data_IF_216704260951
#
_entry.id   IF_216704260951
#
_cell.length_a   1.000
_cell.length_b   1.000
_cell.length_c   1.000
_cell.angle_alpha   90.00
_cell.angle_beta   90.00
_cell.angle_gamma   90.00
#
_symmetry.space_group_name_H-M   'P 1'
#
loop_
_entity.id
_entity.type
_entity.pdbx_description
1 polymer ?
#
# COMPACT_ATOMS: atom_id res chain seq x y z
N UNK A 1 -17.37 -3.51 -12.17
CA UNK A 1 -16.73 -2.97 -11.59
C UNK A 1 -15.68 -2.13 -12.24
N UNK A 2 -15.27 -0.72 -11.86
CA UNK A 2 -14.86 0.25 -12.44
C UNK A 2 -13.71 0.25 -11.83
N UNK A 3 -12.49 -0.35 -12.78
CA UNK A 3 -11.15 0.68 -12.64
C UNK A 3 -10.54 0.20 -13.72
N UNK A 4 -9.43 1.02 -13.86
CA UNK A 4 -8.47 0.36 -14.70
C UNK A 4 -7.38 -0.60 -14.05
N UNK A 5 -7.91 -1.56 -14.85
CA UNK A 5 -7.67 -3.08 -14.42
C UNK A 5 -6.35 -3.38 -14.96
N UNK A 6 -5.57 -2.44 -15.98
CA UNK A 6 -4.71 -3.68 -17.05
C UNK A 6 -3.04 -3.20 -16.32
N UNK A 7 -2.72 -3.93 -15.37
CA UNK A 7 -1.27 -3.80 -14.96
C UNK A 7 -0.18 -3.24 -15.59
N UNK A 8 -0.43 -3.78 -17.08
CA UNK A 8 0.62 -2.92 -17.81
C UNK A 8 1.00 -1.62 -18.35
N UNK A 9 -0.81 -1.19 -18.36
CA UNK A 9 -1.11 0.18 -18.64
C UNK A 9 -1.35 0.49 -17.82
N UNK A 10 -0.97 0.75 -16.64
CA UNK A 10 -0.95 1.34 -15.54
C UNK A 10 0.61 1.93 -15.39
N UNK A 11 1.62 1.64 -16.14
CA UNK A 11 3.15 1.91 -16.36
C UNK A 11 2.99 3.27 -17.00
N UNK A 12 1.57 3.05 -18.03
CA UNK A 12 1.99 3.69 -19.22
C UNK A 12 0.95 5.33 -18.89
N UNK A 13 0.12 5.03 -17.59
CA UNK A 13 -0.92 6.02 -17.36
C UNK A 13 -1.05 5.85 -15.72
N UNK A 14 -0.07 6.39 -15.04
CA UNK A 14 -0.42 5.89 -13.60
C UNK A 14 -1.14 7.25 -12.76
N UNK A 15 -1.08 8.25 -13.04
CA UNK A 15 -1.80 8.99 -12.73
C UNK A 15 -3.21 9.23 -12.72
N UNK A 16 -3.86 8.57 -14.16
CA UNK A 16 -5.14 7.99 -13.80
C UNK A 16 -5.26 6.89 -13.52
N UNK A 17 -4.48 6.25 -13.28
CA UNK A 17 -4.74 4.89 -12.80
C UNK A 17 -5.32 5.31 -11.07
N UNK A 18 -4.15 6.06 -10.61
CA UNK A 18 -4.44 6.54 -9.19
C UNK A 18 -5.89 7.02 -9.16
N UNK A 19 -6.22 8.33 -9.93
CA UNK A 19 -7.38 9.15 -10.04
C UNK A 19 -8.77 8.10 -9.59
N UNK A 20 -8.93 7.07 -10.84
CA UNK A 20 -9.89 6.23 -10.42
C UNK A 20 -9.91 5.08 -9.52
N UNK A 21 -8.49 4.44 -9.29
CA UNK A 21 -8.60 3.21 -8.50
C UNK A 21 -8.38 3.87 -7.18
N UNK A 22 -7.85 4.64 -6.93
CA UNK A 22 -7.28 4.86 -5.22
C UNK A 22 -8.66 5.84 -5.36
N UNK A 23 -8.55 7.22 -5.75
CA UNK A 23 -9.39 8.39 -5.27
C UNK A 23 -10.77 8.16 -5.82
N UNK A 24 -11.22 7.63 -6.71
CA UNK A 24 -12.67 6.90 -7.01
C UNK A 24 -13.02 6.13 -5.90
N UNK A 25 -12.29 5.54 -5.11
CA UNK A 25 -12.81 4.24 -4.10
C UNK A 25 -13.33 5.66 -3.05
N UNK A 26 -12.10 6.62 -2.29
CA UNK A 26 -12.36 7.55 -1.59
C UNK A 26 -13.80 8.40 -1.86
N UNK A 27 -13.99 8.42 -3.11
CA UNK A 27 -14.77 9.85 -3.43
C UNK A 27 -16.53 9.04 -2.99
N UNK A 28 -16.20 7.55 -3.48
CA UNK A 28 -17.53 6.68 -3.48
C UNK A 28 -18.07 6.53 -1.56
N UNK A 29 -16.65 6.17 -1.00
CA UNK A 29 -16.79 6.37 0.62
C UNK A 29 -17.51 7.22 1.21
N UNK A 30 -16.79 8.75 0.95
CA UNK A 30 -16.90 9.69 1.06
C UNK A 30 -18.57 10.40 0.89
N UNK A 31 -18.55 10.12 -0.63
CA UNK A 31 -20.71 10.04 -1.04
C UNK A 31 -21.20 9.40 -0.11
N UNK A 32 -21.36 8.34 0.23
CA UNK A 32 -22.16 7.44 1.33
C UNK A 32 -22.02 7.92 3.02
N UNK A 33 -20.92 9.02 3.19
CA UNK A 33 -20.98 9.60 4.26
C UNK A 33 -21.59 10.72 4.07
N UNK A 34 -21.05 11.50 2.86
CA UNK A 34 -21.89 13.08 3.38
C UNK A 34 -23.70 12.77 2.55
N UNK A 35 -23.89 11.79 2.12
CA UNK A 35 -25.12 11.57 2.26
C UNK A 35 -25.93 11.03 3.39
N UNK A 36 -25.76 10.83 4.41
CA UNK A 36 -25.81 10.42 5.95
C UNK A 36 -26.33 8.99 5.38
N UNK A 37 -25.60 8.12 4.70
CA UNK A 37 -26.36 6.64 4.38
C UNK A 37 -25.68 5.52 5.14
N UNK A 38 -24.81 5.81 6.23
CA UNK A 38 -23.99 5.04 6.84
C UNK A 38 -24.30 3.55 7.55
N UNK A 39 -25.67 3.90 7.70
CA UNK A 39 -26.26 2.86 8.55
C UNK A 39 -27.50 1.82 7.10
N UNK A 40 -27.16 2.82 6.35
CA UNK A 40 -28.01 1.90 4.77
C UNK A 40 -27.32 1.15 3.85
N UNK A 41 -26.40 1.52 3.60
CA UNK A 41 -25.44 1.41 2.07
C UNK A 41 -24.35 -0.16 2.93
N UNK A 42 -24.48 -0.91 2.09
CA UNK A 42 -23.41 -1.91 2.72
C UNK A 42 -22.35 -1.78 1.58
N UNK A 43 -20.92 -1.58 1.26
CA UNK A 43 -19.97 -1.30 0.43
C UNK A 43 -19.02 -2.30 0.15
N UNK A 44 -18.72 -2.72 -0.90
CA UNK A 44 -17.96 -3.82 -1.57
C UNK A 44 -16.65 -3.36 -2.17
N UNK A 45 -15.67 -3.32 -1.80
CA UNK A 45 -14.38 -2.78 -2.44
C UNK A 45 -13.65 -4.66 -3.18
N UNK A 46 -13.23 -3.96 -4.55
CA UNK A 46 -13.01 -4.59 -5.51
C UNK A 46 -10.79 -4.95 -5.18
N UNK A 47 -10.50 -5.32 -3.91
CA UNK A 47 -9.07 -5.26 -3.99
C UNK A 47 -8.72 -6.67 -4.62
N UNK A 48 -7.43 -7.18 -4.61
CA UNK A 48 -6.66 -7.96 -5.55
C UNK A 48 -5.69 -8.84 -5.14
N UNK A 49 -5.17 -10.20 -5.29
CA UNK A 49 -3.87 -10.91 -5.00
C UNK A 49 -3.04 -9.71 -5.43
N UNK A 50 -3.01 -8.97 -6.43
CA UNK A 50 -2.08 -8.15 -6.60
C UNK A 50 -1.10 -6.90 -5.58
N UNK A 51 -1.46 -7.15 -4.45
CA UNK A 51 -1.79 -6.17 -3.23
C UNK A 51 0.34 -6.99 -2.35
N UNK A 52 -0.60 -8.68 -2.63
CA UNK A 52 0.79 -9.08 -2.42
C UNK A 52 2.13 -9.18 -2.88
N UNK A 53 2.13 -8.71 -3.92
CA UNK A 53 3.45 -8.71 -5.30
C UNK A 53 4.47 -9.59 -4.86
N UNK A 54 5.61 -8.76 -3.75
CA UNK A 54 6.43 -10.00 -3.58
C UNK A 54 5.97 -10.76 -2.37
N UNK A 55 5.55 -11.85 -2.27
CA UNK A 55 4.60 -12.75 -1.76
C UNK A 55 6.00 -12.84 -0.37
N UNK A 56 5.39 -12.88 0.66
CA UNK A 56 6.07 -12.94 2.21
C UNK A 56 5.79 -14.59 2.49
N UNK A 57 4.41 -15.05 2.60
CA UNK A 57 4.27 -15.71 2.69
C UNK A 57 3.30 -17.31 1.75
N UNK A 58 3.20 -18.28 2.06
CA UNK A 58 2.86 -19.14 1.32
C UNK A 58 2.26 -20.04 1.87
N UNK A 59 0.83 -20.48 1.53
CA UNK A 59 -0.12 -19.52 0.97
C UNK A 59 -0.53 -18.29 1.24
N UNK A 60 -0.95 -17.53 0.77
CA UNK A 60 -1.46 -16.15 1.40
C UNK A 60 -2.62 -15.97 2.13
N UNK A 61 -2.65 -15.11 3.12
CA UNK A 61 -4.32 -14.97 3.98
C UNK A 61 -4.19 -13.51 3.79
N UNK A 62 -5.45 -12.99 4.69
CA UNK A 62 -5.60 -11.77 5.43
C UNK A 62 -4.47 -11.29 6.21
N UNK A 63 -3.63 -12.31 6.72
CA UNK A 63 -3.07 -11.48 7.61
C UNK A 63 -1.80 -11.13 7.00
N UNK A 64 -1.30 -11.74 5.92
CA UNK A 64 -0.35 -11.74 5.12
C UNK A 64 0.14 -10.60 4.62
N UNK A 65 1.52 -9.60 4.89
CA UNK A 65 1.68 -8.15 4.98
C UNK A 65 1.92 -8.37 3.31
N UNK A 66 1.35 -7.15 2.64
CA UNK A 66 1.59 -6.69 1.66
C UNK A 66 2.75 -5.89 0.67
N UNK A 67 3.18 -6.25 -0.07
CA UNK A 67 4.06 -5.82 -0.71
C UNK A 67 4.10 -5.65 -2.13
N UNK A 68 3.91 -4.29 -2.73
CA UNK A 68 3.59 -4.58 -3.94
C UNK A 68 4.97 -4.38 -4.77
N UNK A 69 5.36 -4.66 -5.76
CA UNK A 69 6.50 -4.57 -6.37
C UNK A 69 6.93 -3.42 -7.18
N UNK A 70 7.95 -2.91 -6.63
CA UNK A 70 8.39 -1.85 -7.33
C UNK A 70 8.81 -0.14 -6.63
N UNK A 71 10.10 -0.20 -7.45
CA UNK A 71 10.26 1.38 -6.33
C UNK A 71 8.98 2.43 -7.07
N UNK A 72 8.42 2.20 -8.30
CA UNK A 72 7.44 2.40 -9.24
C UNK A 72 6.42 1.87 -9.22
N UNK A 73 5.99 1.08 -8.35
CA UNK A 73 5.41 0.00 -7.88
C UNK A 73 4.14 0.41 -8.83
N UNK A 74 3.46 -0.43 -10.17
CA UNK A 74 2.59 -0.34 -10.58
C UNK A 74 1.17 0.33 -10.10
N UNK A 75 1.00 1.82 -10.75
CA UNK A 75 -0.09 2.51 -10.16
C UNK A 75 -1.02 1.59 -9.58
N UNK A 76 -1.59 0.70 -10.35
CA UNK A 76 -2.93 -0.17 -9.82
C UNK A 76 -2.71 -0.57 -8.48
N UNK A 77 -1.72 -1.34 -8.60
CA UNK A 77 -1.11 -1.98 -6.93
C UNK A 77 -1.12 -1.25 -5.71
N UNK A 78 -0.36 0.37 -6.07
CA UNK A 78 -0.49 1.03 -5.29
C UNK A 78 -2.06 2.07 -4.64
N UNK A 79 -2.56 2.39 -5.79
CA UNK A 79 -3.74 2.83 -5.92
C UNK A 79 -4.66 1.45 -5.26
N UNK A 80 -4.65 0.87 -5.58
CA UNK A 80 -5.53 -0.48 -4.83
C UNK A 80 -5.20 -0.58 -3.67
N UNK A 81 -3.78 -0.80 -2.92
CA UNK A 81 -3.44 -0.56 -1.15
C UNK A 81 -3.91 0.34 -0.98
N UNK A 82 -3.38 1.85 -1.37
CA UNK A 82 -4.86 2.91 -1.06
C UNK A 82 -6.26 2.70 -0.78
N UNK A 83 -6.94 1.77 -1.67
CA UNK A 83 -8.20 1.86 -1.45
C UNK A 83 -8.53 0.75 -0.49
N UNK A 84 -7.53 -0.28 -0.68
CA UNK A 84 -8.17 -1.37 1.22
C UNK A 84 -8.11 -0.72 1.91
N UNK A 85 -7.07 0.35 2.56
CA UNK A 85 -6.50 1.28 3.28
C UNK A 85 -8.00 2.07 4.01
N UNK A 86 -8.23 2.79 2.97
CA UNK A 86 -9.25 4.31 2.83
C UNK A 86 -10.59 3.28 3.15
N UNK A 87 -10.83 2.21 2.69
CA UNK A 87 -12.04 1.21 3.37
C UNK A 87 -12.19 0.70 4.76
N UNK A 88 -11.41 0.21 4.97
CA UNK A 88 -10.81 -0.30 6.35
C UNK A 88 -10.75 0.92 7.30
N UNK A 89 -10.36 2.02 6.90
CA UNK A 89 -10.73 3.15 7.85
C UNK A 89 -12.10 3.84 8.25
N UNK A 90 -12.57 3.73 6.86
CA UNK A 90 -14.23 3.97 6.97
C UNK A 90 -15.24 3.22 7.83
N UNK A 91 -14.62 2.18 7.69
CA UNK A 91 -15.00 1.16 8.33
C UNK A 91 -15.00 1.11 10.09
N UNK A 92 -14.02 1.46 9.86
CA UNK A 92 -13.39 1.49 11.77
C UNK A 92 -14.06 2.94 12.46
N UNK A 93 -13.58 3.62 11.66
CA UNK A 93 -14.05 5.43 11.86
C UNK A 93 -15.56 5.67 11.76
N UNK A 94 -16.02 5.32 11.11
CA UNK A 94 -17.60 5.59 10.25
C UNK A 94 -19.01 4.44 10.87
N UNK A 95 -18.02 3.43 10.88
CA UNK A 95 -18.83 2.57 11.23
C UNK A 95 -19.77 1.76 9.43
N UNK A 96 -19.09 2.56 8.73
CA UNK A 96 -20.07 2.14 7.70
C UNK A 96 -19.95 0.61 7.45
N UNK A 97 -20.56 -0.40 6.87
CA UNK A 97 -20.47 -1.75 6.69
C UNK A 97 -19.52 -1.64 5.13
N UNK A 98 -18.52 -2.01 5.62
CA UNK A 98 -17.49 -1.72 4.15
C UNK A 98 -16.51 -3.08 4.36
N UNK A 99 -16.29 -3.92 2.82
CA UNK A 99 -15.80 -5.23 2.93
C UNK A 99 -14.67 -5.25 2.02
N UNK A 100 -13.47 -5.54 1.99
CA UNK A 100 -12.80 -5.87 0.64
C UNK A 100 -12.62 -7.35 0.58
N UNK A 101 -12.87 -7.50 -0.89
CA UNK A 101 -12.69 -8.80 -1.52
C UNK A 101 -11.16 -8.93 -2.20
N UNK A 102 -10.18 -9.44 -1.80
CA UNK A 102 -8.97 -9.72 -2.18
C UNK A 102 -9.04 -11.12 -2.97
N UNK A 103 -9.37 -10.54 -4.17
CA UNK A 103 -9.60 -11.72 -5.24
C UNK A 103 -8.39 -12.20 -5.93
N UNK A 104 -8.23 -13.37 -5.91
CA UNK A 104 -7.01 -13.64 -6.99
C UNK A 104 -7.35 -13.95 -8.63
N UNK A 105 -6.73 -14.16 -9.59
CA UNK A 105 -6.98 -14.28 -10.76
C UNK A 105 -8.59 -14.78 -11.29
N UNK A 106 -9.31 -14.39 -12.05
CA UNK A 106 -11.00 -15.28 -12.13
C UNK A 106 -11.32 -14.90 -13.43
N UNK A 107 -11.18 -15.59 -14.14
CA UNK A 107 -11.59 -15.64 -15.55
C UNK A 107 -12.87 -16.02 -16.14
N UNK A 108 -13.60 -15.69 -17.67
CA UNK A 108 -14.51 -16.04 -18.03
C UNK A 108 -14.54 -15.68 -19.68
N UNK A 109 -15.47 -16.49 -20.18
CA UNK A 109 -15.56 -16.22 -21.87
C UNK A 109 -16.01 -14.31 -21.99
N UNK A 110 -16.36 -13.75 -21.42
CA UNK A 110 -16.61 -12.05 -21.25
C UNK A 110 -14.75 -11.41 -20.81
N UNK A 111 -13.99 -12.24 -20.59
CA UNK A 111 -12.90 -11.66 -19.99
C UNK A 111 -12.24 -10.46 -21.38
N UNK A 112 -11.46 -9.33 -20.47
CA UNK A 112 -10.84 -8.64 -21.79
C UNK A 112 -9.85 -9.56 -22.66
N UNK A 113 -9.54 -9.03 -23.98
CA UNK A 113 -8.54 -9.83 -24.73
C UNK A 113 -7.15 -9.67 -24.80
N UNK A 114 -6.87 -8.64 -23.42
CA UNK A 114 -5.19 -8.29 -23.73
C UNK A 114 -4.92 -9.17 -22.48
N UNK A 115 -5.80 -9.78 -21.71
CA UNK A 115 -5.52 -10.40 -20.34
C UNK A 115 -4.97 -11.92 -20.82
N UNK A 116 -3.74 -12.67 -20.54
CA UNK A 116 -3.08 -13.47 -20.95
C UNK A 116 -3.67 -14.84 -21.57
N UNK A 117 -4.73 -15.27 -20.36
CA UNK A 117 -5.75 -16.53 -20.54
C UNK A 117 -6.84 -16.24 -22.05
N UNK A 118 -7.35 -15.22 -22.03
CA UNK A 118 -8.35 -14.90 -23.32
C UNK A 118 -7.49 -14.69 -24.17
N UNK A 119 -6.54 -13.89 -24.88
CA UNK A 119 -5.22 -13.95 -25.37
C UNK A 119 -5.13 -14.96 -26.16
N UNK A 120 -4.47 -16.32 -25.29
CA UNK A 120 -4.45 -17.82 -25.57
C UNK A 120 -5.71 -18.50 -26.16
N UNK A 121 -6.41 -18.19 -25.20
CA UNK A 121 -7.99 -19.14 -26.06
C UNK A 121 -8.20 -18.26 -27.66
N UNK A 122 -8.13 -17.06 -27.43
CA UNK A 122 -8.80 -16.75 -28.77
C UNK A 122 -7.41 -16.83 -29.88
N UNK A 123 -6.47 -16.94 -29.34
CA UNK A 123 -5.08 -16.65 -30.63
C UNK A 123 -5.06 -17.98 -30.94
N UNK A 124 -5.19 -19.45 -30.11
CA UNK A 124 -5.05 -20.57 -30.34
C UNK A 124 -6.56 -21.26 -31.16
N UNK A 125 -7.68 -20.45 -31.28
CA UNK A 125 -8.60 -20.80 -31.77
C UNK A 125 -8.47 -20.09 -33.48
N UNK A 126 -8.05 -18.67 -33.55
CA UNK A 126 -7.15 -18.02 -34.89
C UNK A 126 -6.70 -19.20 -35.42
N UNK A 127 -5.45 -19.93 -34.68
CA UNK A 127 -4.79 -20.16 -35.37
C UNK A 127 -5.11 -21.84 -36.00
N UNK A 128 -6.01 -22.38 -35.05
CA UNK A 128 -7.10 -23.38 -35.69
C UNK A 128 -7.61 -23.56 -36.56
N UNK A 129 -8.00 -22.12 -36.65
CA UNK A 129 -9.26 -21.70 -38.33
C UNK A 129 -7.97 -21.34 -39.21
N UNK A 130 -6.76 -20.82 -38.80
CA UNK A 130 -5.93 -20.78 -40.12
C UNK A 130 -6.22 -18.88 -40.47
N UNK A 131 -6.17 -18.19 -38.98
CA UNK A 131 -6.70 -16.94 -39.51
C UNK A 131 -5.11 -15.73 -38.77
N UNK A 132 -4.19 -16.82 -38.00
CA UNK A 132 -3.35 -16.41 -37.32
C UNK A 132 -2.28 -17.23 -37.30
N UNK A 133 -0.85 -16.73 -37.56
CA UNK A 133 0.33 -18.07 -37.32
C UNK A 133 0.34 -18.78 -36.54
N UNK A 134 0.82 -17.26 -35.41
CA UNK A 134 1.34 -17.61 -34.29
C UNK A 134 1.22 -16.59 -33.12
N UNK A 135 1.23 -17.66 -31.95
CA UNK A 135 0.75 -16.18 -30.83
C UNK A 135 1.94 -16.51 -29.94
N UNK A 136 2.25 -14.93 -29.71
CA UNK A 136 3.23 -14.13 -29.10
C UNK A 136 2.89 -13.91 -27.43
N UNK A 137 3.75 -14.42 -26.88
CA UNK A 137 3.66 -14.49 -25.31
C UNK A 137 4.95 -14.44 -24.43
N UNK A 138 4.97 -13.61 -23.31
CA UNK A 138 6.28 -12.87 -21.89
C UNK A 138 6.26 -14.27 -21.15
N UNK A 139 6.50 -14.06 -19.99
CA UNK A 139 7.07 -15.33 -19.22
C UNK A 139 5.92 -16.47 -19.00
N UNK A 140 5.70 -17.76 -19.87
CA UNK A 140 5.22 -18.88 -19.74
C UNK A 140 5.56 -19.53 -18.48
N UNK A 141 6.52 -19.32 -17.97
CA UNK A 141 6.65 -19.85 -16.09
C UNK A 141 6.16 -19.03 -15.08
N UNK A 142 5.12 -17.82 -15.50
CA UNK A 142 4.05 -17.35 -14.33
C UNK A 142 3.58 -17.92 -14.14
N UNK A 143 3.32 -18.48 -12.52
CA UNK A 143 2.42 -19.33 -12.03
C UNK A 143 1.40 -18.21 -11.34
N UNK A 144 -0.16 -18.87 -11.58
CA UNK A 144 -1.02 -18.17 -11.41
C UNK A 144 -2.58 -18.91 -10.38
N UNK A 145 -3.18 -18.56 -9.61
CA UNK A 145 -4.46 -19.25 -9.29
C UNK A 145 -5.69 -18.70 -10.03
N UNK A 146 -6.37 -19.95 -11.11
CA UNK A 146 -7.30 -19.04 -11.81
C UNK A 146 -8.62 -19.83 -11.14
N UNK A 147 -9.33 -18.66 -11.25
CA UNK A 147 -11.02 -19.33 -10.83
C UNK A 147 -11.95 -18.74 -11.90
N UNK A 148 -13.10 -19.05 -11.87
CA UNK A 148 -14.07 -19.22 -12.55
C UNK A 148 -14.71 -17.91 -12.40
N UNK A 149 -15.36 -16.37 -12.72
CA UNK A 149 -15.55 -15.25 -12.53
C UNK A 149 -16.82 -15.52 -11.79
N UNK A 150 -17.97 -16.32 -12.34
CA UNK A 150 -18.63 -16.47 -11.63
C UNK A 150 -19.08 -17.22 -10.45
N UNK A 151 -18.30 -17.68 -9.69
CA UNK A 151 -18.00 -18.52 -8.39
C UNK A 151 -17.60 -16.87 -7.95
N UNK A 152 -16.68 -16.32 -7.62
CA UNK A 152 -16.18 -14.83 -7.14
C UNK A 152 -16.93 -13.83 -7.38
N UNK A 153 -18.16 -13.27 -8.62
CA UNK A 153 -19.18 -12.35 -8.08
C UNK A 153 -20.08 -12.79 -7.15
N UNK A 154 -20.22 -14.16 -7.08
CA UNK A 154 -21.46 -15.00 -6.24
C UNK A 154 -20.63 -14.88 -4.09
N UNK A 155 -19.29 -14.68 -4.23
CA UNK A 155 -18.21 -14.22 -3.48
C UNK A 155 -18.79 -12.98 -2.89
N UNK A 156 -18.55 -11.97 -3.59
CA UNK A 156 -18.60 -10.63 -3.76
C UNK A 156 -20.35 -10.31 -3.25
N UNK A 157 -20.86 -10.98 -3.70
CA UNK A 157 -22.52 -11.02 -3.00
C UNK A 157 -22.62 -11.44 -1.58
N UNK A 158 -21.94 -12.46 -1.20
CA UNK A 158 -22.07 -13.45 -0.08
C UNK A 158 -21.74 -12.38 1.38
N UNK A 159 -20.20 -11.73 0.88
CA UNK A 159 -19.70 -10.82 1.91
C UNK A 159 -19.82 -9.81 2.35
N UNK A 160 -21.28 -8.60 1.41
CA UNK A 160 -22.50 -7.68 1.58
C UNK A 160 -23.16 -8.74 2.35
N UNK A 161 -23.51 -9.79 2.53
CA UNK A 161 -24.83 -10.71 3.26
C UNK A 161 -24.45 -10.99 4.56
N UNK A 162 -22.93 -10.77 5.39
CA UNK A 162 -22.81 -11.06 6.19
C UNK A 162 -23.24 -9.90 7.59
N UNK A 163 -23.55 -10.30 8.49
CA UNK A 163 -23.79 -9.97 9.85
C UNK A 163 -22.61 -8.63 10.08
N UNK A 164 -21.14 -9.14 10.04
CA UNK A 164 -20.59 -8.02 10.16
C UNK A 164 -19.74 -7.63 8.56
N UNK A 165 -18.77 -6.68 8.73
CA UNK A 165 -18.22 -6.89 7.60
C UNK A 165 -16.36 -7.00 7.74
N UNK A 166 -16.22 -8.02 7.08
CA UNK A 166 -14.82 -8.66 7.04
C UNK A 166 -14.29 -8.56 5.67
N UNK A 167 -12.95 -8.69 5.92
CA UNK A 167 -12.01 -8.62 4.42
C UNK A 167 -11.76 -10.24 4.25
N UNK A 168 -11.85 -10.63 3.04
CA UNK A 168 -11.68 -11.88 2.73
C UNK A 168 -10.67 -12.06 1.17
N UNK A 169 -9.98 -13.29 1.63
CA UNK A 169 -9.13 -13.71 0.72
C UNK A 169 -10.23 -14.66 -0.27
N UNK A 170 -10.16 -14.66 -1.95
CA UNK A 170 -10.75 -15.66 -2.51
C UNK A 170 -9.76 -15.95 -3.59
N UNK A 171 -9.96 -17.21 -3.71
CA UNK A 171 -8.61 -18.19 -4.08
C UNK A 171 -9.87 -19.51 -4.72
N UNK A 172 -8.62 -20.49 -5.77
CA UNK A 172 -8.80 -22.09 -5.25
C UNK A 172 -7.86 -22.71 -4.83
N UNK A 173 -6.83 -22.30 -4.44
CA UNK A 173 -5.64 -22.77 -3.85
C UNK A 173 -4.86 -23.58 -4.69
N UNK A 174 -5.26 -23.61 -6.06
CA UNK A 174 -4.45 -24.25 -7.22
C UNK A 174 -3.38 -23.23 -8.04
N UNK A 175 -2.48 -23.36 -8.18
CA UNK A 175 -1.54 -22.61 -8.86
C UNK A 175 -1.21 -23.63 -10.33
N UNK A 176 -1.41 -22.83 -11.67
CA UNK A 176 -1.34 -23.32 -12.31
C UNK A 176 0.08 -22.49 -13.54
N UNK A 177 0.80 -22.49 -14.27
CA UNK A 177 1.92 -21.43 -15.03
C UNK A 177 0.99 -21.44 -16.64
N UNK A 178 1.25 -20.25 -16.86
CA UNK A 178 1.11 -19.78 -18.64
C UNK A 178 1.37 -20.55 -19.17
N UNK A 179 2.32 -21.66 -18.93
CA UNK A 179 2.72 -22.67 -20.30
C UNK A 179 1.45 -23.83 -20.08
N UNK A 180 1.13 -24.45 -18.65
CA UNK A 180 0.32 -25.57 -18.51
C UNK A 180 -1.31 -24.94 -19.68
N UNK A 181 -1.09 -23.62 -19.11
CA UNK A 181 -2.40 -23.20 -19.50
C UNK A 181 -3.04 -23.55 -20.79
N UNK A 182 -1.54 -22.94 -21.50
CA UNK A 182 -1.51 -23.06 -23.43
C UNK A 182 -1.78 -24.50 -23.72
N UNK A 183 -0.76 -25.60 -23.00
CA UNK A 183 -0.64 -26.28 -23.18
C UNK A 183 -2.16 -27.39 -23.19
N UNK A 184 -3.08 -26.93 -22.06
CA UNK A 184 -4.48 -27.17 -21.51
C UNK A 184 -5.71 -26.82 -22.86
N UNK A 185 -5.63 -25.57 -23.16
CA UNK A 185 -5.97 -25.12 -24.47
C UNK A 185 -6.02 -25.29 -25.39
N UNK A 186 -4.40 -25.66 -26.17
CA UNK A 186 -4.45 -26.19 -27.72
C UNK A 186 -4.50 -27.72 -27.63
N UNK A 187 -4.59 -28.61 -25.96
CA UNK A 187 -5.03 -29.83 -26.16
C UNK A 187 -6.52 -30.58 -26.79
N UNK A 188 -7.30 -29.17 -26.16
CA UNK A 188 -8.85 -28.96 -26.34
C UNK A 188 -9.13 -28.80 -28.17
N UNK A 189 -8.45 -28.33 -28.50
CA UNK A 189 -8.55 -28.07 -30.06
C UNK A 189 -8.00 -29.02 -30.53
N UNK A 190 -6.90 -29.90 -30.14
CA UNK A 190 -6.60 -31.17 -30.92
C UNK A 190 -5.11 -30.48 -31.26
N UNK A 191 -4.80 -29.58 -31.09
CA UNK A 191 -3.46 -29.15 -31.28
C UNK A 191 -2.48 -29.60 -29.83
N UNK A 192 -1.31 -30.44 -30.69
CA UNK A 192 -0.13 -30.66 -29.50
C UNK A 192 1.03 -30.30 -29.76
N UNK A 193 1.19 -29.34 -28.81
CA UNK A 193 2.25 -28.82 -28.64
C UNK A 193 3.56 -29.32 -28.10
N UNK A 194 5.19 -29.19 -28.97
CA UNK A 194 6.26 -29.24 -28.63
C UNK A 194 6.91 -28.42 -28.10
N UNK A 195 7.97 -28.60 -26.86
CA UNK A 195 8.03 -27.51 -26.21
C UNK A 195 9.62 -27.29 -27.02
N UNK A 196 10.42 -26.41 -28.19
CA UNK A 196 11.83 -26.39 -28.14
C UNK A 196 12.35 -24.75 -27.44
N UNK A 197 13.83 -24.87 -27.49
CA UNK A 197 14.53 -24.08 -27.31
C UNK A 197 14.28 -23.22 -25.72
N UNK A 198 14.95 -22.16 -24.48
CA UNK A 198 14.84 -21.86 -23.72
C UNK A 198 14.93 -20.35 -23.59
N UNK A 199 13.93 -20.09 -22.66
CA UNK A 199 13.66 -19.15 -21.84
C UNK A 199 12.88 -17.75 -23.36
N UNK A 200 13.51 -16.59 -24.35
CA UNK A 200 13.28 -15.82 -24.94
C UNK A 200 13.06 -16.44 -25.88
N UNK A 201 14.32 -17.51 -26.40
CA UNK A 201 14.25 -18.15 -27.82
C UNK A 201 13.34 -19.33 -28.10
N UNK A 202 12.24 -19.78 -26.75
CA UNK A 202 11.46 -20.69 -26.75
C UNK A 202 10.32 -20.59 -27.19
N UNK A 203 10.22 -21.88 -28.54
CA UNK A 203 8.80 -22.09 -29.04
C UNK A 203 7.67 -23.28 -28.38
N UNK A 204 6.67 -22.98 -29.00
CA UNK A 204 5.72 -24.11 -29.04
C UNK A 204 5.60 -24.34 -30.48
N UNK A 205 5.94 -25.34 -31.04
CA UNK A 205 5.79 -25.93 -32.03
C UNK A 205 4.54 -27.32 -32.33
N UNK A 206 3.60 -27.25 -33.33
CA UNK A 206 2.92 -28.22 -33.96
C UNK A 206 3.21 -28.89 -34.11
N UNK A 207 3.32 -30.62 -33.54
CA UNK A 207 3.47 -31.57 -33.75
C UNK A 207 3.02 -32.21 -34.78
N UNK A 208 2.16 -31.92 -35.80
CA UNK A 208 1.53 -32.83 -36.80
C UNK A 208 2.02 -32.10 -37.76
N UNK A 209 2.36 -30.80 -38.29
CA UNK A 209 2.98 -29.99 -39.45
C UNK A 209 4.30 -29.28 -39.08
N UNK A 210 4.42 -29.18 -37.86
CA UNK A 210 6.23 -28.69 -37.60
C UNK A 210 6.00 -27.15 -37.58
N UNK A 211 5.01 -26.36 -37.89
CA UNK A 211 4.94 -24.91 -37.73
C UNK A 211 4.67 -24.38 -35.76
N UNK A 212 5.27 -23.43 -36.09
CA UNK A 212 5.62 -22.53 -34.51
C UNK A 212 4.35 -21.80 -34.24
N UNK A 213 3.74 -22.10 -33.68
CA UNK A 213 2.13 -21.70 -32.77
C UNK A 213 2.18 -20.74 -31.65
N UNK A 214 3.39 -21.13 -31.22
CA UNK A 214 3.56 -20.13 -30.10
C UNK A 214 4.62 -19.52 -30.18
N UNK A 215 5.36 -18.49 -29.64
CA UNK A 215 6.85 -17.92 -29.17
C UNK A 215 6.54 -16.77 -28.17
N UNK A 216 7.79 -16.60 -28.24
CA UNK A 216 8.32 -15.94 -26.63
C UNK A 216 8.71 -14.27 -27.30
N UNK A 217 8.13 -13.24 -26.66
CA UNK A 217 8.77 -11.90 -27.18
C UNK A 217 8.78 -11.05 -26.16
N UNK A 218 9.88 -10.44 -25.98
CA UNK A 218 10.54 -9.65 -25.12
C UNK A 218 9.72 -8.30 -24.86
N UNK A 219 8.41 -7.82 -25.49
CA UNK A 219 8.44 -7.08 -25.32
C UNK A 219 6.77 -7.12 -24.34
N UNK A 220 6.63 -8.42 -24.35
CA UNK A 220 5.80 -8.75 -22.84
C UNK A 220 6.20 -8.88 -21.74
N UNK A 221 7.35 -9.47 -21.43
CA UNK A 221 7.91 -9.20 -19.82
C UNK A 221 7.72 -7.76 -19.44
N UNK A 222 7.59 -7.91 -17.97
CA UNK A 222 7.43 -7.08 -17.08
C UNK A 222 8.51 -6.80 -16.46
N UNK A 223 8.66 -5.17 -16.62
CA UNK A 223 10.50 -4.52 -16.22
C UNK A 223 10.73 -5.37 -15.03
N UNK A 224 9.97 -5.52 -13.82
CA UNK A 224 9.98 -5.75 -12.26
C UNK A 224 9.82 -7.84 -12.14
N UNK A 225 9.63 -8.61 -13.35
CA UNK A 225 9.85 -9.73 -13.10
C UNK A 225 11.15 -9.93 -13.66
N UNK A 226 12.04 -9.70 -14.63
CA UNK A 226 13.07 -9.35 -15.10
C UNK A 226 14.09 -9.78 -14.27
N UNK A 227 13.61 -8.93 -13.27
CA UNK A 227 14.99 -8.69 -12.26
C UNK A 227 15.47 -9.96 -10.87
N UNK A 228 14.40 -11.26 -11.15
CA UNK A 228 14.27 -12.45 -10.67
C UNK A 228 15.35 -13.56 -10.81
N UNK A 229 16.14 -12.99 -12.17
CA UNK A 229 16.72 -14.03 -12.25
C UNK A 229 18.59 -14.28 -11.64
N UNK A 230 18.66 -13.84 -10.23
CA UNK A 230 19.49 -14.42 -9.41
C UNK A 230 18.99 -13.80 -7.89
N UNK A 231 18.90 -14.99 -7.16
CA UNK A 231 18.97 -15.56 -5.84
C UNK A 231 18.76 -16.77 -5.61
N UNK A 232 19.70 -17.64 -4.85
CA UNK A 232 19.44 -19.35 -4.18
C UNK A 232 18.35 -19.31 -3.48
N UNK A 233 17.73 -20.44 -3.38
CA UNK A 233 16.54 -20.55 -1.61
C UNK A 233 17.43 -20.38 -0.76
N UNK A 234 16.07 -20.06 0.05
CA UNK A 234 17.21 -19.69 1.34
C UNK A 234 16.37 -21.21 2.27
N UNK A 235 16.95 -21.60 2.79
CA UNK A 235 16.13 -22.64 4.21
C UNK A 235 16.56 -21.58 5.15
N UNK A 236 15.54 -21.52 6.00
CA UNK A 236 15.95 -22.14 7.78
C UNK A 236 14.43 -20.92 8.38
N UNK A 237 14.37 -21.17 9.50
CA UNK A 237 13.14 -20.44 9.85
C UNK A 237 13.53 -19.59 11.34
N UNK A 238 12.91 -18.69 11.21
CA UNK A 238 12.65 -17.65 12.30
C UNK A 238 11.41 -17.13 12.65
N UNK A 239 11.39 -16.89 14.09
CA UNK A 239 10.11 -16.61 15.37
C UNK A 239 9.33 -15.33 14.86
N UNK A 240 7.96 -15.35 14.73
CA UNK A 240 6.89 -14.71 15.21
C UNK A 240 6.93 -13.57 16.54
N UNK A 241 6.92 -12.46 16.38
CA UNK A 241 6.48 -11.50 17.47
C UNK A 241 5.18 -10.07 16.96
N UNK A 242 4.31 -10.14 17.49
CA UNK A 242 3.47 -9.49 17.28
C UNK A 242 2.99 -7.86 17.26
N UNK A 243 2.11 -7.62 16.31
CA UNK A 243 0.84 -6.47 16.63
C UNK A 243 1.38 -5.47 16.40
N UNK A 244 0.87 -4.10 15.82
CA UNK A 244 -0.12 -2.85 16.12
C UNK A 244 0.03 -2.06 15.22
N UNK A 245 -1.12 -1.14 14.23
CA UNK A 245 -0.46 -0.34 13.65
C UNK A 245 -2.13 0.51 13.90
N UNK A 246 -1.59 2.23 13.58
CA UNK A 246 -2.58 3.06 13.29
C UNK A 246 -1.82 4.69 13.51
N UNK A 247 -1.93 5.52 12.70
CA UNK A 247 -3.04 6.19 11.69
C UNK A 247 -3.08 7.54 12.76
N UNK A 248 -2.51 8.84 11.16
CA UNK A 248 -2.46 10.03 11.61
C UNK A 248 -3.74 10.75 11.25
N UNK A 249 -4.26 11.56 11.92
CA UNK A 249 -5.32 13.30 11.69
C UNK A 249 -4.64 14.36 11.44
N UNK A 250 -4.90 15.00 10.39
CA UNK A 250 -4.52 16.08 10.33
C UNK A 250 -5.46 17.58 10.33
N UNK A 251 -5.72 17.99 11.55
CA UNK A 251 -7.41 19.29 10.98
C UNK A 251 -7.03 20.42 10.56
N UNK A 252 -7.41 20.89 9.80
CA UNK A 252 -7.46 22.08 9.05
C UNK A 252 -7.41 23.72 10.01
N UNK A 253 -6.35 24.32 9.81
CA UNK A 253 -5.69 25.49 10.59
C UNK A 253 -6.45 26.10 10.38
N UNK A 254 -6.30 26.94 12.28
CA UNK A 254 -7.61 28.08 12.22
C UNK A 254 -6.56 29.39 12.25
N UNK A 255 -6.90 30.24 11.58
CA UNK A 255 -5.88 31.47 11.68
C UNK A 255 -6.00 32.22 13.47
N UNK A 256 -4.66 32.57 13.12
CA UNK A 256 -3.39 33.39 14.52
C UNK A 256 -4.55 34.23 14.84
N UNK A 257 -5.18 33.82 16.37
CA UNK A 257 -5.17 34.75 16.94
C UNK A 257 -4.40 35.63 17.62
N UNK A 258 -4.47 36.85 17.58
CA UNK A 258 -3.15 37.66 18.48
C UNK A 258 -3.78 37.98 19.53
N UNK A 259 -3.06 38.11 20.56
CA UNK A 259 -3.39 37.81 21.85
C UNK A 259 -4.07 39.54 22.32
N UNK A 260 -5.23 39.82 22.23
CA UNK A 260 -5.53 41.57 23.06
C UNK A 260 -5.33 40.83 24.63
N UNK A 261 -4.07 40.96 25.29
CA UNK A 261 -4.07 41.05 26.61
C UNK A 261 -4.85 42.31 27.38
N UNK A 262 -5.84 42.19 27.69
CA UNK A 262 -6.37 43.27 28.12
C UNK A 262 -6.38 42.78 29.69
N UNK A 263 -5.53 43.65 30.51
CA UNK A 263 -5.12 43.80 31.78
C UNK A 263 -7.11 43.49 32.75
N UNK A 264 -6.70 42.45 33.63
CA UNK A 264 -7.71 42.62 34.32
C UNK A 264 -8.58 40.92 34.61
N UNK A 265 -8.63 40.19 33.49
CA UNK A 265 -9.51 39.40 33.07
C UNK A 265 -8.60 37.81 33.88
N UNK A 266 -8.83 36.74 34.19
CA UNK A 266 -8.56 35.63 34.75
C UNK A 266 -7.61 35.07 33.20
N UNK A 267 -6.49 34.64 32.91
CA UNK A 267 -6.18 33.68 31.72
C UNK A 267 -7.40 32.64 31.11
N UNK A 268 -7.74 32.39 29.69
CA UNK A 268 -8.86 32.03 29.31
C UNK A 268 -8.41 30.35 29.47
N UNK A 269 -9.42 29.36 30.33
CA UNK A 269 -9.09 28.04 30.37
C UNK A 269 -8.90 27.33 28.66
N UNK A 270 -7.54 26.84 28.59
CA UNK A 270 -7.39 26.00 27.64
C UNK A 270 -8.05 24.63 27.38
N UNK A 271 -8.50 23.88 26.38
CA UNK A 271 -8.78 23.09 26.45
C UNK A 271 -8.30 21.89 25.46
N UNK A 272 -7.60 20.85 25.99
CA UNK A 272 -7.07 19.76 25.43
C UNK A 272 -8.33 18.67 25.42
N UNK A 273 -8.01 18.20 23.92
CA UNK A 273 -8.71 16.78 23.42
C UNK A 273 -7.87 15.78 24.18
N UNK A 274 -9.12 14.60 24.65
CA UNK A 274 -8.94 13.53 25.23
C UNK A 274 -8.30 13.50 26.39
N UNK A 275 -7.51 12.52 26.82
CA UNK A 275 -7.21 11.85 28.68
C UNK A 275 -5.90 12.84 28.57
N UNK A 276 -5.39 13.24 27.05
CA UNK A 276 -3.53 13.47 27.33
C UNK A 276 -2.73 12.43 27.62
N UNK A 277 -3.37 11.48 28.36
CA UNK A 277 -2.47 10.01 28.40
C UNK A 277 -1.50 9.75 26.95
N UNK A 278 -2.09 9.96 25.60
CA UNK A 278 -1.21 9.33 24.61
C UNK A 278 0.13 10.08 24.21
N UNK A 279 0.79 9.27 23.87
CA UNK A 279 2.90 9.31 23.88
C UNK A 279 3.01 9.84 22.92
N UNK A 280 3.47 10.73 22.45
CA UNK A 280 4.22 11.35 21.11
C UNK A 280 5.54 11.84 20.90
N UNK A 281 6.36 11.56 19.92
CA UNK A 281 8.09 11.81 19.85
C UNK A 281 7.45 13.66 19.28
N UNK A 282 8.46 14.38 19.53
CA UNK A 282 8.90 15.63 18.76
C UNK A 282 10.42 16.34 18.95
N UNK A 283 10.03 16.14 17.45
CA UNK A 283 11.73 16.49 16.86
C UNK A 283 11.61 18.00 16.27
N UNK A 284 12.32 19.17 16.38
CA UNK A 284 12.86 19.81 15.61
C UNK A 284 12.50 20.55 14.58
N UNK A 285 12.12 21.32 13.74
CA UNK A 285 12.47 21.02 12.24
C UNK A 285 13.86 21.83 11.54
N UNK A 286 14.96 21.70 12.24
CA UNK A 286 16.18 21.96 12.59
C UNK A 286 16.95 20.89 12.30
N UNK A 287 16.51 20.16 13.20
CA UNK A 287 17.40 18.69 13.79
C UNK A 287 16.51 18.04 12.38
N UNK A 288 15.50 18.17 12.17
CA UNK A 288 14.86 17.28 10.68
C UNK A 288 15.56 17.61 9.73
N UNK A 289 15.78 18.74 9.38
CA UNK A 289 16.44 19.25 8.00
C UNK A 289 17.97 18.77 8.23
N UNK A 290 18.56 18.79 9.52
CA UNK A 290 20.05 18.51 9.55
C UNK A 290 20.16 17.11 9.42
N UNK A 291 18.93 15.65 10.40
CA UNK A 291 19.23 14.84 9.43
C UNK A 291 19.00 14.59 7.99
N UNK A 292 18.15 15.35 7.37
CA UNK A 292 17.75 15.57 5.82
C UNK A 292 19.49 15.33 5.25
N UNK A 293 20.26 16.80 5.18
CA UNK A 293 21.39 17.10 5.09
C UNK A 293 22.23 15.83 5.15
N UNK A 294 22.17 14.97 6.79
CA UNK A 294 23.53 14.36 7.19
C UNK A 294 23.12 13.24 6.16
N UNK A 295 22.26 12.90 5.81
CA UNK A 295 21.44 11.66 5.08
C UNK A 295 21.95 11.67 3.52
N UNK A 296 22.13 13.02 2.97
CA UNK A 296 22.47 13.16 1.65
C UNK A 296 23.75 13.52 1.18
N UNK A 297 24.59 13.45 2.62
CA UNK A 297 26.37 13.64 2.46
C UNK A 297 26.91 12.52 2.67
N UNK A 298 26.30 11.44 3.10
CA UNK A 298 26.65 10.23 3.61
C UNK A 298 27.88 10.18 2.34
N UNK A 299 28.72 8.92 2.71
CA UNK A 299 29.79 8.59 1.11
C UNK A 299 29.59 7.58 0.81
N UNK A 300 29.30 7.57 -0.42
CA UNK A 300 28.94 6.53 -1.41
C UNK A 300 29.05 5.29 -1.06
N UNK A 301 30.38 4.91 -0.05
CA UNK A 301 30.38 3.40 0.60
C UNK A 301 29.56 3.11 1.26
N UNK A 302 29.43 4.08 2.59
CA UNK A 302 28.48 4.15 3.85
C UNK A 302 27.20 4.40 3.37
N UNK A 303 26.28 5.10 2.31
CA UNK A 303 25.46 4.43 1.45
C UNK A 303 24.70 3.28 0.77
N UNK A 304 26.17 2.57 0.29
CA UNK A 304 25.99 1.74 -0.39
C UNK A 304 25.64 0.57 0.46
N UNK A 305 26.76 0.55 1.77
CA UNK A 305 26.59 -0.72 2.39
C UNK A 305 25.30 -0.74 3.80
N UNK A 306 24.90 0.38 4.29
CA UNK A 306 23.87 0.60 5.74
C UNK A 306 22.48 0.96 4.76
N UNK A 307 22.50 1.69 3.62
CA UNK A 307 21.16 1.95 3.04
C UNK A 307 20.61 1.25 1.75
N UNK A 308 22.01 0.76 0.61
CA UNK A 308 21.59 0.26 -0.41
C UNK A 308 21.75 -1.57 -0.87
N UNK A 309 22.74 -1.73 0.63
CA UNK A 309 23.34 -3.36 0.00
C UNK A 309 22.09 -4.17 0.50
N UNK A 310 20.87 -3.99 1.61
CA UNK A 310 19.84 -4.21 1.98
C UNK A 310 18.78 -5.03 0.27
N UNK A 311 18.25 -6.16 0.80
CA UNK A 311 17.51 -6.88 -0.16
C UNK A 311 15.55 -5.56 -0.48
N UNK A 312 15.87 -4.52 0.70
CA UNK A 312 14.86 -3.98 0.54
C UNK A 312 15.34 -1.93 0.93
N UNK A 313 14.33 -1.69 0.01
CA UNK A 313 14.96 0.26 0.00
C UNK A 313 14.49 0.19 1.92
N UNK A 314 15.82 1.28 2.51
CA UNK A 314 16.45 1.14 3.73
C UNK A 314 15.71 2.41 4.31
N UNK A 315 14.46 2.58 5.11
CA UNK A 315 13.81 3.06 6.01
C UNK A 315 14.90 3.77 6.68
N UNK A 316 15.30 5.11 7.29
CA UNK A 316 15.15 5.52 7.74
C UNK A 316 14.57 6.67 8.55
N UNK A 317 14.25 6.29 9.96
CA UNK A 317 13.52 7.11 11.20
C UNK A 317 14.21 7.81 11.63
N UNK A 318 13.67 9.34 11.36
CA UNK A 318 14.39 10.39 11.98
C UNK A 318 13.53 10.96 12.92
N UNK A 319 14.24 11.09 14.01
CA UNK A 319 13.56 11.34 15.20
C UNK A 319 14.56 11.33 16.56
N UNK A 320 14.27 12.03 18.09
CA UNK A 320 14.83 12.03 19.26
C UNK A 320 15.26 10.56 19.37
N UNK A 321 14.02 9.62 19.36
CA UNK A 321 14.23 7.85 20.07
C UNK A 321 13.41 8.06 21.97
N UNK A 322 12.55 9.45 21.98
CA UNK A 322 12.10 9.73 23.02
C UNK A 322 10.69 10.30 23.10
N UNK A 323 9.89 9.55 23.66
CA UNK A 323 8.54 10.04 23.68
C UNK A 323 8.04 11.35 25.20
N UNK A 324 7.06 11.73 24.95
CA UNK A 324 6.70 12.37 26.25
C UNK A 324 4.31 12.01 26.09
N UNK A 325 4.48 12.74 27.41
CA UNK A 325 2.68 12.22 27.10
C UNK A 325 2.31 14.11 26.66
N UNK A 326 1.16 13.63 25.39
CA UNK A 326 0.60 15.61 25.77
C UNK A 326 0.07 16.08 27.01
N UNK A 327 -0.10 15.75 28.18
CA UNK A 327 -0.47 16.22 29.65
C UNK A 327 1.23 16.51 29.58
N UNK A 328 2.15 15.98 29.93
CA UNK A 328 3.55 16.46 29.83
C UNK A 328 4.11 17.72 29.29
N UNK A 329 3.44 17.46 28.07
CA UNK A 329 3.65 18.61 26.57
C UNK A 329 3.30 20.06 26.90
N UNK A 330 1.88 19.60 27.11
CA UNK A 330 0.95 20.66 27.83
C UNK A 330 1.55 21.61 28.99
N UNK A 331 1.89 20.75 29.79
CA UNK A 331 2.85 21.19 31.12
C UNK A 331 4.24 22.10 30.79
N UNK A 332 4.94 21.83 29.59
CA UNK A 332 5.97 22.13 29.30
C UNK A 332 5.79 23.50 28.77
N UNK A 333 4.91 23.04 27.82
CA UNK A 333 4.87 24.45 27.09
C UNK A 333 3.61 26.20 28.07
N UNK A 334 3.35 25.12 29.25
CA UNK A 334 2.59 26.28 30.08
C UNK A 334 3.92 26.87 31.03
N UNK A 335 4.94 25.91 31.05
CA UNK A 335 5.95 26.48 32.06
C UNK A 335 6.64 27.48 31.29
N UNK A 336 6.95 27.42 29.94
CA UNK A 336 7.96 28.26 29.07
C UNK A 336 7.18 29.55 28.36
N UNK A 337 5.83 28.87 28.15
CA UNK A 337 5.38 30.37 27.44
C UNK A 337 4.73 31.04 29.23
N UNK A 338 5.12 30.61 30.59
CA UNK A 338 4.20 31.04 31.42
C UNK A 338 3.17 31.99 31.75
N UNK A 339 2.15 30.54 30.98
CA UNK A 339 0.76 30.85 31.20
C UNK A 339 0.50 30.35 32.39
N UNK A 340 -0.61 31.30 33.32
CA UNK A 340 -1.24 31.02 34.35
C UNK A 340 -2.94 30.73 34.48
N UNK A 341 -3.54 30.09 33.14
CA UNK A 341 -4.80 29.63 33.58
C UNK A 341 -4.71 27.97 33.30
N UNK A 342 -5.74 27.84 33.69
CA UNK A 342 -6.26 26.23 33.74
C UNK A 342 -5.77 25.77 32.04
N UNK A 343 -5.98 24.08 32.66
CA UNK A 343 -5.49 23.26 31.40
C UNK A 343 -6.97 22.05 31.77
N UNK A 344 -7.68 22.37 31.04
CA UNK A 344 -9.18 21.23 30.92
C UNK A 344 -8.85 20.18 29.88
N UNK A 345 -9.22 18.63 30.58
CA UNK A 345 -8.98 17.81 29.39
C UNK A 345 -10.76 17.24 28.70
N UNK A 346 -10.82 17.47 27.53
CA UNK A 346 -12.32 17.66 26.82
C UNK A 346 -11.71 15.73 26.53
N UNK A 347 -12.58 14.97 27.34
CA UNK A 347 -12.24 13.29 27.80
C UNK A 347 -14.17 13.02 26.76
N UNK A 348 -14.38 13.37 26.03
CA UNK A 348 -15.38 13.19 25.35
C UNK A 348 -15.31 12.88 24.06
N UNK A 349 -14.23 14.03 23.61
CA UNK A 349 -13.20 13.01 22.50
C UNK A 349 -12.26 12.36 22.26
N UNK A 350 -12.23 11.38 21.64
CA UNK A 350 -11.54 9.51 21.44
C UNK A 350 -10.13 10.40 21.51
N UNK A 351 -9.35 9.48 22.26
CA UNK A 351 -7.66 9.65 22.30
C UNK A 351 -7.18 9.53 21.08
N UNK A 352 -6.44 9.87 20.87
CA UNK A 352 -5.17 9.56 19.69
C UNK A 352 -4.63 8.18 19.93
N UNK A 353 -3.62 7.47 19.45
CA UNK A 353 -2.89 6.39 19.02
C UNK A 353 -2.24 6.22 20.81
N UNK A 354 -2.07 5.49 21.79
CA UNK A 354 -1.68 5.04 22.58
C UNK A 354 0.32 5.64 23.19
N UNK A 355 0.76 5.19 21.84
CA UNK A 355 2.42 6.04 21.55
C UNK A 355 2.79 5.68 20.00
N UNK A 356 3.46 7.07 20.09
CA UNK A 356 4.35 7.21 18.47
C UNK A 356 5.77 7.28 18.66
N UNK A 357 6.37 6.37 18.84
CA UNK A 357 7.79 6.53 19.27
C UNK A 357 8.62 5.62 17.94
N UNK A 358 9.67 6.27 17.85
CA UNK A 358 10.13 6.00 16.49
C UNK A 358 11.47 5.46 16.81
N UNK A 359 12.12 4.40 16.30
CA UNK A 359 13.35 3.48 16.25
C UNK A 359 14.14 4.16 15.51
N UNK A 360 15.03 5.36 16.03
CA UNK A 360 16.29 5.98 15.75
C UNK A 360 17.47 5.28 15.86
N UNK A 361 17.44 4.22 16.20
CA UNK A 361 18.98 3.23 15.72
C UNK A 361 19.90 3.43 14.85
N UNK A 362 18.99 3.62 14.20
CA UNK A 362 19.91 3.16 12.57
C UNK A 362 20.81 4.75 12.36
N UNK A 363 19.81 5.52 12.75
CA UNK A 363 20.45 6.87 12.67
C UNK A 363 21.11 7.53 13.29
N UNK A 364 21.29 6.68 14.70
CA UNK A 364 21.96 7.20 15.76
C UNK A 364 23.57 6.40 15.21
N UNK A 365 23.20 4.88 14.56
CA UNK A 365 24.16 4.31 13.71
C UNK A 365 25.16 4.88 13.02
N UNK A 366 24.48 5.90 12.12
CA UNK A 366 25.13 6.74 11.27
C UNK A 366 25.63 7.79 11.65
N UNK A 367 25.73 8.08 13.00
CA UNK A 367 26.59 9.40 13.30
C UNK A 367 25.16 10.29 13.66
N UNK A 368 24.43 10.29 13.32
CA UNK A 368 23.04 11.15 13.71
C UNK A 368 22.69 11.19 15.08
N UNK A 369 22.06 12.69 15.20
CA UNK A 369 21.14 12.33 16.59
C UNK A 369 20.70 13.76 16.65
N UNK A 370 19.14 14.09 17.32
CA UNK A 370 18.91 15.52 17.59
C UNK A 370 19.52 15.80 18.60
N UNK A 371 20.11 17.06 18.18
CA UNK A 371 20.89 18.11 19.10
C UNK A 371 19.58 18.54 20.02
N UNK A 372 18.79 19.30 19.88
CA UNK A 372 17.72 20.40 20.06
C UNK A 372 16.57 19.52 21.03
N UNK A 373 16.68 19.76 22.17
CA UNK A 373 15.67 18.98 23.20
C UNK A 373 14.37 19.49 23.21
N UNK A 374 13.40 19.28 23.52
CA UNK A 374 11.55 19.53 23.51
C UNK A 374 11.84 20.78 24.16
N UNK A 375 12.29 21.31 25.52
CA UNK A 375 11.73 22.68 25.98
C UNK A 375 12.76 23.42 25.24
N UNK A 376 13.86 23.47 25.01
CA UNK A 376 14.46 24.62 24.30
C UNK A 376 13.76 24.41 22.22
N UNK A 377 13.34 23.41 22.34
CA UNK A 377 12.69 23.94 20.63
C UNK A 377 10.81 24.52 20.99
N UNK A 378 10.56 24.37 21.82
CA UNK A 378 9.62 25.17 22.49
C UNK A 378 9.77 26.69 23.25
N UNK A 379 10.80 26.76 23.26
CA UNK A 379 11.03 28.15 23.47
C UNK A 379 11.71 29.12 22.46
N UNK A 380 12.27 28.39 21.75
CA UNK A 380 12.68 29.23 20.11
C UNK A 380 11.49 29.45 19.94
N UNK A 381 10.35 28.22 19.66
CA UNK A 381 9.16 28.60 18.89
C UNK A 381 8.31 29.80 19.40
N UNK A 382 8.28 29.74 20.70
CA UNK A 382 7.51 31.32 21.66
C UNK A 382 8.06 32.00 21.20
N UNK A 383 9.37 32.08 21.07
CA UNK A 383 10.11 33.77 20.89
C UNK A 383 9.86 34.11 19.25
N UNK A 384 10.12 32.70 18.86
CA UNK A 384 10.06 33.49 17.00
C UNK A 384 8.45 33.71 17.15
N UNK A 385 7.19 33.23 17.95
CA UNK A 385 5.97 34.21 17.64
C UNK A 385 5.91 35.40 18.19
N UNK A 386 6.80 35.65 19.14
CA UNK A 386 6.99 37.09 20.13
C UNK A 386 7.71 37.90 19.03
N UNK A 387 8.45 37.62 18.00
CA UNK A 387 9.81 38.24 17.25
C UNK A 387 8.71 39.25 16.32
N UNK A 388 8.90 40.36 15.62
CA UNK A 388 8.41 41.48 14.54
C UNK A 388 8.08 40.09 13.31
N UNK A 389 7.23 39.54 12.99
CA UNK A 389 6.96 38.87 11.49
C UNK A 389 6.96 39.72 10.57
N UNK A 390 7.87 39.73 9.74
CA UNK A 390 7.95 41.30 8.52
C UNK A 390 7.72 40.60 7.91
#
# INVERSE_FOLDING_TARGET
MAAQSHVQVSFDSPEYTADVDALGTMRLLEGIRLLGLEKKTRFYQASTSELYGKVQEIPQTEKTPFYPRSPCACACACAKLYAYWITVNYREAYGIYACNGILFNHESPIRGETFVTRKITRALSRIYLGLEECLYLGNLEALRDWGHAKDYVHMQWLMLQQDQPEDFVIATGQQHSVREFVNIAARELGLAIQWEGQGVNEKGINAANGRTIVAVDPAYFRPTEMAFRKTRPASEPYRTTSKRSLGFMVSPAQPPLRPQHSPGLPPPAVTIWGTGSPKCEFLDVDDMAGACVHIMNLDEKTAADELLNYPRPCFVNVGTGVDCTIHALASTVRDVVGYKGEIVYDRTKPDGTPQKLLDVSRLSGLGWRASINLVDGIRRTYQWYLGPHS
#
